data_IF_912532869281
#
_entry.id   IF_912532869281
#
_cell.length_a   1.000
_cell.length_b   1.000
_cell.length_c   1.000
_cell.angle_alpha   90.00
_cell.angle_beta   90.00
_cell.angle_gamma   90.00
#
_symmetry.space_group_name_H-M   'P 1'
#
loop_
_entity.id
_entity.type
_entity.pdbx_description
1 polymer ?
#
# COMPACT_ATOMS: atom_id res chain seq x y z
N UNK A 1 11.10 -4.73 19.40
CA UNK A 1 10.52 -3.85 18.85
C UNK A 1 9.07 -3.64 19.45
N UNK A 2 8.34 -4.50 19.01
CA UNK A 2 7.12 -4.58 19.37
C UNK A 2 6.94 -5.09 21.04
N UNK A 3 8.06 -5.55 20.95
CA UNK A 3 7.55 -6.35 22.70
C UNK A 3 8.05 -5.09 23.44
N UNK A 4 8.77 -4.36 23.53
CA UNK A 4 9.36 -3.20 24.35
C UNK A 4 8.07 -1.82 24.24
N UNK A 5 7.59 -2.08 23.20
CA UNK A 5 6.46 -0.70 23.54
C UNK A 5 4.85 -1.09 24.66
N UNK A 6 4.52 -2.75 23.51
CA UNK A 6 3.75 -3.78 24.63
C UNK A 6 3.85 -3.48 26.35
N UNK A 7 5.07 -3.69 26.87
CA UNK A 7 5.85 -3.95 28.09
C UNK A 7 5.43 -2.42 27.97
N UNK A 8 5.69 -1.05 27.97
CA UNK A 8 5.55 0.07 28.18
C UNK A 8 3.85 0.27 28.40
N UNK A 9 3.39 -0.09 27.80
CA UNK A 9 2.02 0.19 27.98
C UNK A 9 1.02 -0.52 28.94
N UNK A 10 1.77 -1.68 28.91
CA UNK A 10 1.21 -2.87 30.38
C UNK A 10 1.50 -2.20 31.35
N UNK A 11 2.90 -1.44 31.81
CA UNK A 11 3.43 -0.57 32.85
C UNK A 11 2.72 0.35 33.07
N UNK A 12 2.46 1.22 31.99
CA UNK A 12 1.24 2.48 32.26
C UNK A 12 0.18 2.10 32.97
N UNK A 13 -0.78 0.88 31.98
CA UNK A 13 -2.10 0.22 32.69
C UNK A 13 -2.38 0.41 34.28
N UNK A 14 -0.93 -0.40 34.51
CA UNK A 14 -0.55 -1.20 36.01
C UNK A 14 -0.98 -0.02 36.76
N UNK A 15 0.14 0.97 36.10
CA UNK A 15 0.22 2.29 37.22
C UNK A 15 -0.74 2.82 37.28
N UNK A 16 -1.89 2.82 37.03
CA UNK A 16 -2.70 3.92 36.13
C UNK A 16 -2.57 5.22 35.78
N UNK A 17 -1.60 5.86 35.20
CA UNK A 17 -0.99 6.47 34.40
C UNK A 17 -1.91 6.97 33.15
N UNK A 18 -2.35 8.37 32.97
CA UNK A 18 -3.16 8.56 32.15
C UNK A 18 -2.54 7.60 30.41
N UNK A 19 -3.25 7.35 29.82
CA UNK A 19 -2.56 6.58 28.83
C UNK A 19 -3.48 7.23 27.46
N UNK A 20 -3.13 7.04 26.07
CA UNK A 20 -4.04 7.30 24.70
C UNK A 20 -5.00 6.08 24.87
N UNK A 21 -5.73 6.99 24.41
CA UNK A 21 -7.21 6.16 24.02
C UNK A 21 -6.83 5.13 22.78
N UNK A 22 -6.06 5.47 22.17
CA UNK A 22 -5.30 4.56 21.11
C UNK A 22 -3.89 4.99 20.21
N UNK A 23 -3.22 3.84 20.29
CA UNK A 23 -1.83 3.70 19.65
C UNK A 23 -1.93 2.92 18.49
N UNK A 24 -1.37 3.26 17.57
CA UNK A 24 -1.39 2.59 15.80
C UNK A 24 -0.10 2.82 15.81
N UNK A 25 0.78 1.72 15.19
CA UNK A 25 2.27 1.30 14.61
C UNK A 25 1.92 0.61 13.36
N UNK A 26 2.43 1.46 12.17
CA UNK A 26 2.76 0.69 11.08
C UNK A 26 4.27 1.05 10.50
N UNK A 27 5.23 0.04 10.93
CA UNK A 27 6.77 0.23 10.89
C UNK A 27 7.36 1.14 11.45
N UNK A 28 7.78 2.36 10.79
CA UNK A 28 8.10 3.32 11.68
C UNK A 28 7.20 4.74 11.85
N UNK A 29 6.23 4.46 10.90
CA UNK A 29 5.09 5.61 11.48
C UNK A 29 4.17 5.14 12.49
N UNK A 30 4.20 6.25 13.48
CA UNK A 30 3.15 6.26 14.58
C UNK A 30 1.94 7.08 14.64
N UNK A 31 0.67 6.81 15.33
CA UNK A 31 -0.50 7.74 15.59
C UNK A 31 -0.74 7.27 16.92
N UNK A 32 -1.19 8.64 17.33
CA UNK A 32 -1.01 8.62 18.52
C UNK A 32 -2.72 9.08 19.02
N UNK A 33 -3.89 8.55 19.63
CA UNK A 33 -5.17 9.65 19.99
C UNK A 33 -5.05 9.96 22.19
N UNK A 34 -4.71 10.99 22.35
CA UNK A 34 -4.67 11.15 23.79
C UNK A 34 -6.17 12.04 23.95
N UNK A 35 -6.78 11.71 25.00
CA UNK A 35 -7.51 12.14 25.60
C UNK A 35 -7.34 12.64 27.25
N UNK A 36 -7.13 13.96 27.34
CA UNK A 36 -6.67 14.79 28.18
C UNK A 36 -6.35 16.10 28.00
N UNK A 37 -5.65 16.91 28.95
CA UNK A 37 -5.02 17.91 28.75
C UNK A 37 -3.63 17.77 28.11
N UNK A 38 -3.01 18.78 27.38
CA UNK A 38 -1.89 19.08 26.25
C UNK A 38 -0.68 18.84 27.44
N UNK A 39 -0.51 19.12 28.78
CA UNK A 39 0.33 18.96 29.66
C UNK A 39 0.52 17.50 30.01
N UNK A 40 -0.27 16.71 30.18
CA UNK A 40 -0.23 15.00 30.41
C UNK A 40 0.05 14.04 29.39
N UNK A 41 -0.53 14.48 27.97
CA UNK A 41 0.13 14.27 26.43
C UNK A 41 1.49 14.36 26.28
N UNK A 42 2.13 15.89 26.64
CA UNK A 42 3.46 16.36 26.47
C UNK A 42 4.43 15.56 27.25
N UNK A 43 4.00 15.13 29.18
CA UNK A 43 4.55 13.70 30.11
C UNK A 43 4.89 12.99 29.23
N UNK A 44 3.60 12.42 28.77
CA UNK A 44 3.60 10.81 28.32
C UNK A 44 4.50 11.03 26.90
N UNK A 45 4.64 11.91 26.10
CA UNK A 45 5.22 12.01 25.08
C UNK A 45 6.85 11.68 25.27
N UNK A 46 7.25 12.67 26.32
CA UNK A 46 8.63 12.68 26.89
C UNK A 46 9.11 11.38 27.78
N UNK A 47 7.99 10.87 28.55
CA UNK A 47 8.12 9.74 29.03
C UNK A 47 8.13 8.55 27.86
N UNK A 48 7.31 8.46 26.73
CA UNK A 48 7.45 7.53 26.04
C UNK A 48 8.57 7.64 25.10
N UNK A 49 10.01 8.53 24.58
CA UNK A 49 10.73 8.96 24.03
C UNK A 49 11.79 8.01 24.97
N UNK A 50 11.98 8.67 26.51
CA UNK A 50 12.59 8.39 26.96
C UNK A 50 12.64 6.65 27.63
N UNK A 51 12.01 5.82 27.73
CA UNK A 51 11.39 4.27 27.80
C UNK A 51 12.02 3.68 26.87
N UNK A 52 11.84 4.07 25.44
CA UNK A 52 11.36 3.51 24.50
C UNK A 52 13.19 2.73 24.24
N UNK A 53 13.68 1.92 24.02
CA UNK A 53 15.27 0.90 24.18
C UNK A 53 15.97 1.37 22.46
N UNK A 54 15.58 2.35 21.95
CA UNK A 54 16.15 2.70 20.74
C UNK A 54 15.91 4.26 20.51
N UNK A 55 16.01 4.90 21.46
CA UNK A 55 15.77 6.56 21.78
C UNK A 55 17.16 6.75 21.28
N UNK A 56 17.64 6.38 21.10
CA UNK A 56 19.30 6.79 20.93
C UNK A 56 19.09 7.20 18.98
N UNK A 57 19.20 5.78 18.77
CA UNK A 57 19.25 5.79 17.34
C UNK A 57 18.36 6.30 16.34
N UNK A 58 16.51 6.52 17.15
CA UNK A 58 15.54 6.67 16.09
C UNK A 58 15.02 7.48 16.98
N UNK A 59 14.87 9.31 16.47
CA UNK A 59 14.30 10.00 16.87
C UNK A 59 13.00 10.21 16.96
N UNK A 60 11.78 10.17 17.23
CA UNK A 60 10.13 10.11 16.82
C UNK A 60 9.97 12.02 16.56
N UNK A 61 9.76 12.54 15.79
CA UNK A 61 9.34 13.86 15.38
C UNK A 61 7.27 14.00 15.66
N UNK A 62 7.52 14.55 16.79
CA UNK A 62 5.73 14.51 17.16
C UNK A 62 5.49 15.85 16.54
N UNK A 63 4.33 15.40 15.91
CA UNK A 63 3.69 16.31 15.17
C UNK A 63 1.65 16.44 15.87
N UNK A 64 2.21 17.28 17.49
CA UNK A 64 0.95 17.36 17.92
C UNK A 64 -0.02 18.28 17.31
N UNK A 65 -1.35 17.93 17.17
CA UNK A 65 -2.62 18.72 16.62
C UNK A 65 -4.11 18.76 17.49
N UNK A 66 -4.50 19.54 18.03
CA UNK A 66 -5.94 19.32 18.52
C UNK A 66 -7.05 18.76 17.63
N UNK A 67 -6.65 18.78 15.80
CA UNK A 67 -7.94 18.85 15.10
C UNK A 67 -7.81 17.73 14.12
N UNK A 68 -6.53 17.80 13.78
CA UNK A 68 -6.79 16.35 12.70
C UNK A 68 -4.44 16.27 13.01
N UNK A 69 -4.56 14.68 12.21
CA UNK A 69 -3.38 13.90 12.13
C UNK A 69 -3.66 13.88 10.92
N UNK A 70 -2.10 13.72 10.42
CA UNK A 70 -1.86 12.78 8.75
C UNK A 70 -1.42 11.40 9.49
N UNK A 71 -2.17 10.56 9.32
CA UNK A 71 -1.27 9.24 9.34
C UNK A 71 -1.06 7.97 7.94
N UNK A 72 -0.20 7.93 7.39
CA UNK A 72 -0.23 7.02 5.94
C UNK A 72 -0.49 7.95 4.95
N UNK A 73 -1.83 7.34 4.10
CA UNK A 73 -2.37 7.90 3.48
C UNK A 73 -4.00 8.21 4.05
N UNK A 74 -3.95 8.66 5.00
CA UNK A 74 -5.23 9.13 5.85
C UNK A 74 -4.74 10.50 6.43
N UNK A 75 -5.82 11.33 6.22
CA UNK A 75 -5.90 12.37 7.30
C UNK A 75 -7.29 12.15 7.82
N UNK A 76 -7.07 12.27 9.41
CA UNK A 76 -7.68 11.74 10.65
C UNK A 76 -8.03 12.92 11.42
N UNK A 77 -9.33 13.26 11.52
CA UNK A 77 -9.61 14.59 12.04
C UNK A 77 -10.96 14.34 13.37
N UNK A 78 -11.53 15.38 14.02
CA UNK A 78 -12.52 14.92 14.86
C UNK A 78 -13.50 15.95 14.35
N UNK A 79 -14.61 15.19 14.24
CA UNK A 79 -16.04 16.89 13.69
C UNK A 79 -16.20 17.05 14.57
N UNK A 80 -17.13 18.67 14.57
CA UNK A 80 -17.99 19.04 16.03
C UNK A 80 -18.96 17.98 17.10
N UNK A 81 -19.56 16.81 16.25
CA UNK A 81 -20.39 15.73 17.51
C UNK A 81 -19.28 15.09 17.82
N UNK A 82 -17.46 15.23 17.83
CA UNK A 82 -16.37 14.08 18.93
C UNK A 82 -16.13 13.16 17.66
N UNK A 83 -16.72 13.01 16.82
CA UNK A 83 -16.70 11.52 16.07
C UNK A 83 -15.13 11.63 15.25
N UNK A 84 -15.04 10.59 14.69
CA UNK A 84 -13.47 11.03 14.37
C UNK A 84 -14.10 10.48 12.91
N UNK A 85 -13.18 11.58 11.91
CA UNK A 85 -13.56 11.51 10.29
C UNK A 85 -12.40 11.42 9.70
N UNK A 86 -11.92 10.53 8.46
CA UNK A 86 -11.03 9.95 8.01
C UNK A 86 -11.23 10.68 6.00
N UNK A 87 -10.58 11.06 6.13
CA UNK A 87 -10.08 12.02 4.67
C UNK A 87 -9.06 11.03 3.84
N UNK A 88 -8.83 10.62 2.56
CA UNK A 88 -7.94 10.44 1.90
C UNK A 88 -6.78 11.26 1.79
N UNK A 89 -5.68 11.68 2.43
CA UNK A 89 -4.31 12.54 2.23
C UNK A 89 -3.45 12.02 0.92
N UNK A 90 -3.07 13.12 0.18
CA UNK A 90 -2.85 13.42 -0.77
C UNK A 90 -1.30 14.13 -0.43
N UNK A 91 0.11 13.80 -0.59
CA UNK A 91 1.08 14.32 -0.18
C UNK A 91 1.47 15.29 -1.55
N UNK A 92 1.51 16.66 -1.55
CA UNK A 92 1.47 17.56 -2.32
C UNK A 92 2.47 17.77 -3.54
N UNK A 93 3.86 16.51 -3.47
CA UNK A 93 4.48 16.42 -4.15
C UNK A 93 4.21 15.32 -5.02
N UNK A 94 2.99 14.34 -4.62
CA UNK A 94 2.86 13.31 -5.45
C UNK A 94 2.65 13.35 -7.10
N UNK A 95 3.64 12.97 -7.79
CA UNK A 95 3.30 12.87 -9.56
C UNK A 95 2.54 12.01 -10.36
N UNK A 96 1.04 11.55 -9.79
CA UNK A 96 0.47 10.44 -9.87
C UNK A 96 1.07 9.96 -11.44
N UNK A 97 1.81 9.41 -11.46
CA UNK A 97 2.21 8.30 -12.44
C UNK A 97 1.60 7.30 -12.45
N UNK A 98 0.02 7.85 -12.85
CA UNK A 98 -0.76 6.76 -13.57
C UNK A 98 -0.78 5.89 -14.48
N UNK A 99 -0.57 4.71 -15.43
CA UNK A 99 -0.36 4.32 -16.21
C UNK A 99 -1.14 4.58 -18.09
N UNK A 100 -0.57 5.04 -18.66
CA UNK A 100 -1.24 6.10 -19.93
C UNK A 100 -2.10 5.55 -20.38
N UNK A 101 -3.11 5.85 -21.21
CA UNK A 101 -4.12 5.02 -21.86
C UNK A 101 -3.04 4.27 -23.03
N UNK A 102 -2.58 4.70 -23.72
CA UNK A 102 -1.86 4.49 -25.12
C UNK A 102 -0.85 3.13 -24.52
N UNK A 103 -0.36 3.02 -23.00
CA UNK A 103 0.00 1.76 -22.55
C UNK A 103 -0.16 0.48 -23.13
N UNK A 104 0.69 -0.13 -23.53
CA UNK A 104 0.69 -1.50 -23.55
C UNK A 104 0.32 -2.83 -22.56
N UNK A 105 -0.68 -2.75 -21.70
CA UNK A 105 -1.39 -3.16 -20.78
C UNK A 105 -2.72 -3.50 -20.95
N UNK A 106 -3.71 -4.63 -20.78
CA UNK A 106 -4.50 -4.70 -20.91
C UNK A 106 -5.76 -4.11 -20.23
N UNK A 107 -6.26 -3.85 -21.64
CA UNK A 107 -7.79 -3.07 -21.08
C UNK A 107 -8.73 -3.54 -19.41
N UNK A 108 -8.74 -5.01 -19.61
CA UNK A 108 -8.68 -5.12 -18.34
C UNK A 108 -8.13 -4.84 -16.58
N UNK A 109 -6.97 -4.53 -17.05
CA UNK A 109 -6.08 -4.37 -15.80
C UNK A 109 -5.94 -3.02 -15.75
N UNK A 110 -6.50 -1.99 -16.67
CA UNK A 110 -6.62 -0.52 -16.81
C UNK A 110 -7.75 -0.38 -15.70
N UNK A 111 -8.91 -1.13 -16.64
CA UNK A 111 -10.21 -1.56 -15.71
C UNK A 111 -10.23 -1.46 -14.10
N UNK A 112 -9.23 -2.55 -13.60
CA UNK A 112 -9.00 -3.04 -12.92
C UNK A 112 -8.30 -2.01 -11.40
N UNK A 113 -7.58 -1.43 -12.28
CA UNK A 113 -6.39 -0.65 -11.15
C UNK A 113 -7.63 0.78 -10.63
N UNK A 114 -8.32 1.25 -12.02
CA UNK A 114 -9.24 2.37 -11.35
C UNK A 114 -10.02 1.96 -10.69
N UNK A 115 -10.56 0.58 -10.68
CA UNK A 115 -11.83 0.26 -9.52
C UNK A 115 -11.16 0.34 -8.07
N UNK A 116 -10.12 -0.56 -8.26
CA UNK A 116 -9.19 -0.74 -7.02
C UNK A 116 -8.93 0.49 -6.17
N UNK A 117 -8.55 1.62 -6.75
CA UNK A 117 -8.19 3.22 -6.91
C UNK A 117 -9.78 3.63 -5.81
N UNK A 118 -10.65 3.54 -6.50
CA UNK A 118 -12.21 4.23 -6.28
C UNK A 118 -12.52 3.70 -4.67
N UNK A 119 -12.04 1.92 -5.31
CA UNK A 119 -12.32 1.64 -4.09
C UNK A 119 -11.32 1.49 -2.41
N UNK A 120 -10.23 2.30 -3.23
CA UNK A 120 -9.30 2.48 -1.73
C UNK A 120 -9.98 3.94 -1.08
N UNK A 121 -10.40 4.68 -2.02
CA UNK A 121 -10.91 5.76 -1.80
C UNK A 121 -11.99 6.05 -0.66
N UNK A 122 -13.18 5.26 -1.63
CA UNK A 122 -14.50 4.82 -0.65
C UNK A 122 -14.04 4.16 0.55
N UNK A 123 -13.14 3.47 1.09
CA UNK A 123 -12.20 2.68 2.28
C UNK A 123 -11.90 3.77 3.13
N UNK A 124 -11.55 4.92 2.33
CA UNK A 124 -10.34 5.55 3.25
C UNK A 124 -11.23 7.32 3.36
N UNK A 125 -12.55 7.52 2.72
CA UNK A 125 -13.20 8.30 3.35
C UNK A 125 -14.23 7.97 3.93
N UNK A 126 -14.99 8.37 5.18
CA UNK A 126 -15.44 9.06 5.84
C UNK A 126 -17.16 9.38 5.60
N UNK A 127 -17.36 10.16 4.57
CA UNK A 127 -18.63 11.14 3.99
C UNK A 127 -17.83 10.88 2.46
N UNK A 128 -19.57 10.43 1.27
CA UNK A 128 -19.42 10.82 0.18
C UNK A 128 -19.02 11.56 0.13
N UNK A 129 -19.02 13.23 0.60
CA UNK A 129 -18.83 14.16 -0.06
C UNK A 129 -17.22 13.95 -0.43
N UNK A 130 -16.21 14.16 0.31
CA UNK A 130 -14.70 13.47 0.22
C UNK A 130 -14.49 12.14 -0.67
N UNK A 131 -15.22 11.29 -0.81
CA UNK A 131 -14.80 10.65 -1.83
C UNK A 131 -15.05 11.23 -3.18
N UNK A 132 -16.13 11.82 -2.99
CA UNK A 132 -16.75 12.56 -4.43
C UNK A 132 -15.39 13.64 -5.25
N UNK A 133 -14.93 14.58 -3.58
CA UNK A 133 -13.74 15.45 -3.99
C UNK A 133 -12.63 14.62 -4.81
N UNK A 134 -12.13 13.88 -4.24
CA UNK A 134 -11.28 12.86 -4.22
C UNK A 134 -11.23 11.81 -5.97
N UNK A 135 -13.03 11.14 -6.25
CA UNK A 135 -12.70 10.60 -7.31
C UNK A 135 -12.32 11.89 -8.41
N UNK A 136 -13.55 12.56 -8.56
CA UNK A 136 -13.41 13.89 -9.40
C UNK A 136 -11.76 14.59 -9.87
N UNK A 137 -10.70 14.26 -8.96
CA UNK A 137 -9.98 14.38 -8.63
C UNK A 137 -8.91 13.55 -9.51
N UNK A 138 -9.38 12.58 -9.22
CA UNK A 138 -8.70 11.18 -9.79
C UNK A 138 -8.89 10.66 -11.41
N UNK A 139 -10.43 11.30 -11.65
CA UNK A 139 -10.85 11.48 -13.15
C UNK A 139 -10.08 12.27 -13.94
N UNK A 140 -9.88 13.52 -13.31
CA UNK A 140 -8.52 14.69 -14.37
C UNK A 140 -7.70 13.81 -14.62
N UNK A 141 -7.23 13.36 -13.10
CA UNK A 141 -5.41 12.97 -13.17
C UNK A 141 -6.00 11.94 -14.70
N UNK A 142 -6.58 11.06 -14.40
CA UNK A 142 -7.01 10.27 -15.83
C UNK A 142 -7.14 10.53 -17.36
N UNK A 143 -8.06 11.98 -17.17
CA UNK A 143 -7.99 12.64 -18.52
C UNK A 143 -6.88 12.86 -18.70
N UNK A 144 -5.73 13.55 -18.46
CA UNK A 144 -4.29 14.11 -18.49
C UNK A 144 -3.87 12.70 -18.92
N UNK A 145 -3.88 11.61 -18.39
CA UNK A 145 -2.90 10.40 -18.64
C UNK A 145 -3.60 10.08 -20.37
N UNK A 146 -4.90 10.48 -21.06
CA UNK A 146 -5.18 9.82 -22.65
C UNK A 146 -6.45 9.44 -22.08
N UNK A 147 -7.14 8.94 -20.85
CA UNK A 147 -7.84 8.07 -20.97
C UNK A 147 -9.32 8.87 -21.66
N UNK A 148 -9.92 7.90 -22.56
CA UNK A 148 -11.00 8.58 -23.01
C UNK A 148 -12.15 9.03 -22.20
N UNK A 149 -12.71 9.67 -22.38
CA UNK A 149 -14.48 10.13 -21.29
C UNK A 149 -15.18 9.38 -21.20
N UNK A 150 -15.56 8.41 -22.37
CA UNK A 150 -16.77 7.78 -22.16
C UNK A 150 -16.49 6.54 -21.48
N UNK A 151 -15.13 6.12 -21.62
CA UNK A 151 -14.03 4.99 -20.93
C UNK A 151 -14.69 5.26 -19.54
N UNK A 152 -13.90 6.05 -19.18
CA UNK A 152 -13.92 6.44 -17.29
C UNK A 152 -15.70 6.72 -17.16
N UNK A 153 -16.55 7.13 -17.32
CA UNK A 153 -17.53 7.53 -17.25
C UNK A 153 -18.18 5.77 -16.67
N UNK A 154 -17.77 5.04 -17.93
CA UNK A 154 -18.35 3.54 -17.65
C UNK A 154 -17.68 3.25 -16.62
N UNK A 155 -16.24 2.95 -15.97
CA UNK A 155 -15.72 2.51 -15.19
C UNK A 155 -16.26 3.20 -13.60
N UNK A 156 -16.12 4.27 -13.43
CA UNK A 156 -16.37 4.71 -12.44
C UNK A 156 -18.17 4.09 -11.91
N UNK A 157 -18.94 4.55 -13.39
CA UNK A 157 -20.47 3.75 -12.70
C UNK A 157 -20.35 2.53 -11.96
N UNK A 158 -19.02 1.68 -12.32
CA UNK A 158 -19.00 0.39 -11.61
C UNK A 158 -18.94 0.24 -9.92
N UNK A 159 -18.88 1.77 -9.54
CA UNK A 159 -18.12 1.93 -8.20
C UNK A 159 -18.83 2.71 -7.58
N UNK A 160 -19.25 2.35 -6.33
CA UNK A 160 -20.53 3.21 -5.72
C UNK A 160 -20.25 3.58 -4.09
N UNK A 161 -20.41 4.87 -3.46
CA UNK A 161 -20.29 5.14 -2.01
C UNK A 161 -21.04 4.19 -1.66
N UNK A 162 -22.26 3.63 -1.64
CA UNK A 162 -23.42 3.77 -1.01
C UNK A 162 -23.52 1.47 -0.55
N UNK A 163 -22.03 1.15 -1.36
CA UNK A 163 -21.81 -0.24 -0.90
C UNK A 163 -20.35 -0.69 0.06
N UNK A 164 -19.93 0.93 0.39
CA UNK A 164 -18.78 1.11 1.44
C UNK A 164 -18.49 0.54 2.84
N UNK A 165 -19.86 -0.50 3.31
CA UNK A 165 -19.73 -1.67 4.07
C UNK A 165 -19.49 -2.94 3.70
N UNK A 166 -19.69 -2.97 2.42
CA UNK A 166 -19.09 -4.26 1.35
C UNK A 166 -17.78 -4.47 1.35
N UNK A 167 -17.25 -3.19 0.59
CA UNK A 167 -15.24 -2.70 0.57
C UNK A 167 -14.87 -2.55 1.88
N UNK A 168 -15.10 -2.58 2.81
CA UNK A 168 -14.40 -1.91 4.69
C UNK A 168 -14.62 -3.99 5.27
N UNK A 169 -15.09 -4.96 4.33
CA UNK A 169 -15.15 -6.41 5.13
C UNK A 169 -13.69 -6.54 4.46
N UNK A 170 -13.25 -7.75 5.46
CA UNK A 170 -11.79 -8.39 4.92
C UNK A 170 -12.70 -9.42 4.02
N UNK A 171 -12.50 -9.60 2.98
CA UNK A 171 -12.34 -10.73 1.50
C UNK A 171 -11.56 -12.21 2.96
N UNK A 172 -12.74 -12.77 3.32
CA UNK A 172 -11.70 -13.94 3.15
C UNK A 172 -11.43 -15.11 1.77
N UNK A 173 -10.25 -15.11 2.10
CA UNK A 173 -9.82 -15.71 0.20
C UNK A 173 -10.29 -17.00 0.70
N UNK A 174 -11.84 -17.25 0.12
CA UNK A 174 -11.76 -18.56 -0.80
C UNK A 174 -10.53 -19.07 -1.64
N UNK A 175 -9.83 -19.88 -1.20
CA UNK A 175 -8.88 -20.68 -2.20
C UNK A 175 -9.44 -21.55 -3.08
N UNK A 176 -9.76 -20.90 -4.41
CA UNK A 176 -10.66 -21.69 -5.71
C UNK A 176 -9.49 -22.81 -5.78
N UNK A 177 -9.38 -23.41 -5.47
CA UNK A 177 -8.47 -25.00 -5.79
C UNK A 177 -8.69 -25.53 -6.94
N UNK A 178 -10.08 -24.81 -8.28
CA UNK A 178 -10.28 -25.51 -9.31
C UNK A 178 -9.93 -24.26 -10.40
N UNK A 179 -9.17 -22.87 -10.20
CA UNK A 179 -8.20 -21.99 -10.93
C UNK A 179 -7.45 -22.39 -11.40
N UNK A 180 -7.17 -23.32 -12.50
CA UNK A 180 -5.88 -22.97 -13.49
C UNK A 180 -5.79 -21.70 -14.54
N UNK A 181 -4.81 -20.58 -13.82
CA UNK A 181 -4.21 -19.30 -14.50
C UNK A 181 -3.16 -19.61 -15.32
N UNK A 182 -3.14 -19.69 -17.12
CA UNK A 182 -2.42 -19.59 -18.03
C UNK A 182 -1.97 -18.15 -18.02
N UNK A 183 -0.81 -18.28 -17.22
CA UNK A 183 0.21 -17.31 -17.33
C UNK A 183 0.76 -17.04 -18.91
N UNK A 184 0.37 -15.84 -19.01
CA UNK A 184 1.34 -15.00 -20.47
C UNK A 184 1.99 -13.35 -20.46
N UNK A 185 2.39 -13.36 -21.69
CA UNK A 185 2.56 -11.93 -21.87
C UNK A 185 1.42 -11.31 -22.53
N UNK A 186 1.12 -10.38 -22.23
CA UNK A 186 0.19 -9.42 -23.00
C UNK A 186 0.51 -8.88 -24.20
N UNK A 187 -0.09 -8.85 -24.95
CA UNK A 187 -0.09 -9.06 -26.78
C UNK A 187 -1.44 -9.06 -27.52
N UNK A 188 -1.83 -7.68 -27.81
CA UNK A 188 -3.02 -7.35 -28.73
C UNK A 188 -3.87 -8.69 -29.70
N UNK A 189 -2.77 -9.58 -29.92
CA UNK A 189 -3.78 -10.55 -30.51
C UNK A 189 -4.61 -11.49 -29.63
N UNK A 190 -3.99 -11.37 -28.46
CA UNK A 190 -5.13 -12.16 -27.35
C UNK A 190 -6.55 -11.17 -27.52
N UNK A 191 -6.30 -10.25 -27.61
CA UNK A 191 -8.00 -9.31 -27.97
C UNK A 191 -8.54 -10.19 -29.42
N UNK A 192 -7.61 -10.90 -30.48
CA UNK A 192 -8.51 -11.72 -31.53
C UNK A 192 -9.61 -12.88 -31.06
N UNK A 193 -10.44 -13.21 -31.37
CA UNK A 193 -11.88 -14.07 -31.06
C UNK A 193 -11.20 -14.74 -31.13
N UNK A 194 -10.25 -15.21 -32.11
CA UNK A 194 -9.84 -16.98 -32.81
C UNK A 194 -8.95 -17.55 -31.44
N UNK A 195 -8.66 -16.46 -30.39
CA UNK A 195 -7.85 -17.35 -29.49
C UNK A 195 -8.47 -17.73 -28.34
N UNK A 196 -9.69 -16.88 -28.07
CA UNK A 196 -10.59 -16.64 -27.03
C UNK A 196 -11.82 -18.26 -27.57
N UNK A 197 -11.68 -18.95 -28.51
CA UNK A 197 -12.12 -19.91 -28.78
C UNK A 197 -11.49 -21.07 -28.05
N UNK A 198 -9.87 -21.15 -28.13
CA UNK A 198 -8.93 -22.15 -27.94
C UNK A 198 -9.42 -22.20 -26.38
N UNK A 199 -9.76 -21.04 -25.74
CA UNK A 199 -9.79 -21.54 -23.80
C UNK A 199 -10.76 -22.02 -24.07
N UNK A 200 -11.85 -21.66 -24.52
CA UNK A 200 -13.50 -22.55 -24.50
C UNK A 200 -12.98 -23.74 -24.99
N UNK A 201 -12.57 -24.48 -25.96
CA UNK A 201 -12.54 -25.62 -26.18
C UNK A 201 -11.44 -26.23 -24.78
N UNK A 202 -10.53 -25.70 -24.40
CA UNK A 202 -9.95 -26.39 -23.29
C UNK A 202 -10.79 -26.78 -21.93
N UNK A 203 -11.83 -25.44 -21.64
CA UNK A 203 -12.83 -25.18 -20.85
C UNK A 203 -13.41 -26.54 -20.90
N UNK A 204 -14.11 -26.76 -22.26
CA UNK A 204 -15.05 -27.59 -22.29
C UNK A 204 -14.61 -29.32 -21.97
N UNK A 205 -13.38 -29.49 -22.28
CA UNK A 205 -12.66 -30.73 -22.42
C UNK A 205 -12.11 -30.87 -20.38
N UNK A 206 -11.72 -29.88 -19.35
CA UNK A 206 -11.43 -30.04 -18.62
C UNK A 206 -12.78 -29.56 -17.60
N UNK A 207 -14.22 -29.83 -17.46
CA UNK A 207 -15.64 -29.50 -16.67
C UNK A 207 -15.04 -29.12 -15.32
N UNK A 208 -14.16 -29.51 -15.08
CA UNK A 208 -13.81 -29.73 -13.00
C UNK A 208 -12.65 -27.97 -13.31
N UNK A 209 -12.23 -27.38 -13.87
CA UNK A 209 -11.15 -27.00 -13.77
C UNK A 209 -11.72 -25.49 -14.25
N UNK A 210 -11.70 -24.18 -14.05
CA UNK A 210 -11.53 -23.37 -14.65
C UNK A 210 -10.40 -22.16 -15.08
N UNK A 211 -10.18 -21.69 -16.60
CA UNK A 211 -9.58 -21.54 -16.71
C UNK A 211 -9.52 -20.00 -16.81
N UNK A 212 -8.30 -19.13 -15.96
CA UNK A 212 -8.14 -17.82 -17.04
C UNK A 212 -6.90 -17.40 -17.50
N UNK A 213 -7.16 -16.79 -18.04
CA UNK A 213 -5.35 -16.12 -18.73
C UNK A 213 -5.22 -14.90 -17.82
N UNK A 214 -3.98 -15.13 -17.02
CA UNK A 214 -2.95 -14.04 -16.35
C UNK A 214 -1.80 -13.40 -16.99
N UNK A 215 -1.51 -12.48 -17.56
CA UNK A 215 -0.62 -11.72 -18.18
C UNK A 215 0.25 -11.13 -16.72
N UNK A 216 1.55 -11.73 -16.93
CA UNK A 216 2.76 -11.53 -16.27
C UNK A 216 3.34 -9.98 -16.92
N UNK A 217 3.65 -8.88 -16.32
CA UNK A 217 5.00 -7.22 -17.26
C UNK A 217 6.11 -8.16 -17.83
N UNK A 218 5.77 -7.40 -18.37
CA UNK A 218 7.40 -8.01 -19.62
C UNK A 218 8.16 -7.23 -19.28
N UNK A 219 9.27 -8.17 -19.64
CA UNK A 219 10.75 -7.72 -19.16
C UNK A 219 11.19 -6.52 -19.39
N UNK A 220 11.58 -5.96 -19.02
CA UNK A 220 12.12 -4.14 -18.69
C UNK A 220 13.85 -4.24 -19.18
N UNK A 221 14.12 -2.75 -19.70
CA UNK A 221 15.60 -3.10 -19.82
C UNK A 221 16.18 -2.67 -18.34
N UNK A 222 15.53 -2.41 -17.30
CA UNK A 222 16.01 -2.24 -15.75
C UNK A 222 16.26 -3.72 -15.80
N UNK A 223 14.89 -5.07 -15.82
CA UNK A 223 14.91 -6.39 -15.74
C UNK A 223 16.67 -7.04 -16.71
N UNK A 224 16.48 -6.67 -17.43
CA UNK A 224 17.95 -7.12 -18.20
C UNK A 224 19.09 -6.52 -17.72
N UNK A 225 19.43 -5.62 -17.26
CA UNK A 225 20.45 -4.77 -16.39
C UNK A 225 20.67 -5.56 -15.55
N UNK A 226 19.92 -5.31 -14.74
CA UNK A 226 19.82 -6.11 -12.88
C UNK A 226 20.28 -7.68 -12.62
N UNK A 227 19.65 -8.23 -14.17
CA UNK A 227 20.12 -9.83 -14.42
C UNK A 227 21.38 -10.14 -14.52
N UNK A 228 21.93 -8.85 -15.37
CA UNK A 228 22.91 -8.77 -15.89
C UNK A 228 24.51 -8.27 -14.81
N UNK A 229 23.58 -7.41 -14.00
CA UNK A 229 24.33 -7.33 -12.22
C UNK A 229 24.20 -8.48 -11.46
N UNK A 230 23.42 -9.07 -11.22
CA UNK A 230 23.08 -10.45 -10.90
C UNK A 230 23.74 -11.57 -10.87
N UNK A 231 24.75 -11.66 -12.19
CA UNK A 231 25.24 -12.48 -12.27
C UNK A 231 27.16 -12.05 -12.24
N UNK A 232 27.25 -10.77 -12.06
CA UNK A 232 28.66 -10.70 -11.68
C UNK A 232 29.14 -10.38 -10.06
N UNK A 233 28.32 -11.31 -9.09
CA UNK A 233 29.09 -10.99 -7.52
C UNK A 233 29.11 -12.79 -7.23
N UNK A 234 30.14 -13.48 -7.93
CA UNK A 234 30.60 -14.72 -7.71
C UNK A 234 32.23 -14.67 -7.30
N UNK A 235 32.54 -14.14 -6.91
CA UNK A 235 34.45 -14.78 -6.25
C UNK A 235 34.45 -15.73 -5.91
N UNK A 236 34.95 -16.56 -6.98
CA UNK A 236 35.33 -17.73 -6.94
C UNK A 236 36.47 -17.46 -5.21
N UNK A 237 36.22 -17.61 -4.32
CA UNK A 237 37.23 -17.87 -2.89
C UNK A 237 37.83 -19.20 -3.64
N UNK A 238 39.53 -18.69 -4.18
CA UNK A 238 40.25 -19.42 -3.73
C UNK A 238 40.57 -20.10 -2.50
N UNK A 239 40.13 -21.26 -2.29
CA UNK A 239 41.10 -21.79 -1.11
C UNK A 239 42.47 -21.95 -0.98
N UNK A 240 42.57 -20.82 -0.29
CA UNK A 240 44.33 -20.76 0.00
C UNK A 240 44.26 -20.39 2.03
N UNK A 241 44.92 -21.65 2.62
CA UNK A 241 44.85 -21.79 3.81
C UNK A 241 45.28 -20.38 4.57
N UNK A 242 44.13 -20.45 5.40
CA UNK A 242 44.14 -18.96 6.50
C UNK A 242 45.42 -19.26 7.22
N UNK A 243 46.31 -18.26 7.25
CA UNK A 243 47.23 -18.09 8.63
C UNK A 243 46.19 -17.05 9.24
N UNK A 244 46.78 -16.89 10.43
CA UNK A 244 46.18 -16.02 11.64
C UNK A 244 46.67 -14.91 11.64
N UNK A 245 45.65 -13.90 10.72
CA UNK A 245 45.93 -12.80 11.40
C UNK A 245 44.83 -12.27 9.99
N UNK A 246 43.25 -12.03 10.76
CA UNK A 246 42.29 -11.68 10.23
C UNK A 246 42.02 -10.04 10.27
N UNK A 247 42.25 -8.92 9.81
CA UNK A 247 41.46 -7.79 10.28
C UNK A 247 40.55 -7.57 9.30
N UNK A 248 39.08 -7.03 10.12
CA UNK A 248 37.78 -6.96 9.31
C UNK A 248 37.56 -5.35 9.19
N UNK A 249 37.33 -4.68 8.12
CA UNK A 249 37.17 -3.62 7.58
C UNK A 249 36.04 -3.67 6.91
N UNK A 250 34.92 -1.83 7.45
CA UNK A 250 33.44 -2.09 6.91
C UNK A 250 33.28 -0.74 6.78
N UNK A 251 32.54 -0.46 5.07
CA UNK A 251 32.90 1.02 4.70
C UNK A 251 30.87 0.95 4.85
N UNK A 252 30.66 2.69 5.74
CA UNK A 252 29.57 2.88 5.88
C UNK A 252 28.94 3.87 4.67
N UNK A 253 27.90 3.71 3.75
CA UNK A 253 26.79 4.39 2.90
C UNK A 253 26.68 5.88 3.98
N UNK A 254 27.38 6.63 3.40
CA UNK A 254 26.81 7.93 3.68
C UNK A 254 25.73 8.05 2.82
N UNK A 255 24.39 8.50 2.93
CA UNK A 255 23.27 8.99 2.16
C UNK A 255 23.35 10.75 2.25
N UNK A 256 23.73 11.40 1.37
CA UNK A 256 23.32 12.89 1.60
C UNK A 256 22.06 12.84 0.75
#
# INVERSE_FOLDING_TARGET
MYITELAYFEDIIESGLPSPVFYGRYIDDIICIYAGSKYHMDNFVADFDYYRSYSAELKINWIISATSAEFLDLVISQNKSGKIHLAPHQKLLNKYLYVPFCSYHPKDSKTGFIKAELIRYIRNSSSEHEFTIIAKRFFYRLRVRGYPPRYLIWVFSKVFYSRRSQYLKSSSAASDNNLVPFVTQYNPVWEIPKFRTGLNIFRDHTAKYRTTVAFRRNRNLMDAINASNSRKLRCKLVRTRLGSDIRWTGIKKRHH
#
